data_IF_974573601013
#
_entry.id   IF_974573601013
#
_cell.length_a   1.000
_cell.length_b   1.000
_cell.length_c   1.000
_cell.angle_alpha   90.00
_cell.angle_beta   90.00
_cell.angle_gamma   90.00
#
_symmetry.space_group_name_H-M   'P 1'
#
loop_
_entity.id
_entity.type
_entity.pdbx_description
1 polymer ?
#
# COMPACT_ATOMS: atom_id res chain seq x y z
N UNK A 1 -6.87 9.83 -7.12
CA UNK A 1 -7.86 8.50 -8.42
C UNK A 1 -8.94 8.96 -8.01
N UNK A 2 -9.77 8.79 -7.08
CA UNK A 2 -11.40 8.31 -6.80
C UNK A 2 -11.97 9.78 -7.33
N UNK A 3 -10.95 11.26 -7.26
CA UNK A 3 -11.45 12.39 -8.11
C UNK A 3 -11.71 12.50 -9.42
N UNK A 4 -10.73 11.82 -9.65
CA UNK A 4 -11.12 11.96 -12.09
C UNK A 4 -11.57 10.66 -11.56
N UNK A 5 -12.31 9.54 -11.22
CA UNK A 5 -12.99 8.83 -11.43
C UNK A 5 -14.60 9.54 -11.50
N UNK A 6 -14.83 10.63 -10.39
CA UNK A 6 -16.14 11.27 -10.61
C UNK A 6 -16.25 12.17 -11.07
N UNK A 7 -14.95 12.89 -11.38
CA UNK A 7 -15.20 13.75 -12.28
C UNK A 7 -15.59 13.80 -13.73
N UNK A 8 -15.17 12.27 -14.29
CA UNK A 8 -15.53 11.74 -15.68
C UNK A 8 -13.96 12.06 -16.58
N UNK A 9 -12.77 12.15 -15.90
CA UNK A 9 -11.46 12.64 -16.45
C UNK A 9 -10.97 11.41 -16.68
N UNK A 10 -10.93 10.65 -16.00
CA UNK A 10 -10.95 9.15 -15.85
C UNK A 10 -12.21 8.02 -15.61
N UNK A 11 -12.39 7.20 -17.12
CA UNK A 11 -13.42 5.73 -16.68
C UNK A 11 -13.70 4.87 -15.87
N UNK A 12 -11.81 4.64 -15.40
CA UNK A 12 -11.68 3.96 -14.49
C UNK A 12 -10.54 4.25 -13.72
N UNK A 13 -10.55 3.48 -12.39
CA UNK A 13 -9.28 3.92 -11.48
C UNK A 13 -9.30 2.78 -10.85
N UNK A 14 -8.18 2.65 -9.97
CA UNK A 14 -7.51 1.69 -9.35
C UNK A 14 -7.36 2.15 -7.48
N UNK A 15 -7.96 1.68 -6.91
CA UNK A 15 -8.22 2.31 -5.24
C UNK A 15 -7.85 1.38 -4.04
N UNK A 16 -7.56 1.70 -3.44
CA UNK A 16 -7.50 1.30 -1.58
C UNK A 16 -8.87 0.79 -1.65
N UNK A 17 -8.77 0.35 0.12
CA UNK A 17 -9.78 -0.25 0.46
C UNK A 17 -11.02 0.90 1.58
N UNK A 18 -9.84 2.02 1.25
CA UNK A 18 -10.68 3.34 1.84
C UNK A 18 -11.73 4.02 1.59
N UNK A 19 -11.95 3.74 -0.03
CA UNK A 19 -13.34 4.22 -0.20
C UNK A 19 -14.43 3.65 -0.68
N UNK A 20 -14.79 2.88 0.13
CA UNK A 20 -15.98 1.67 0.06
C UNK A 20 -17.14 2.80 0.26
N UNK A 21 -18.02 2.27 -0.73
CA UNK A 21 -19.84 2.78 -0.59
C UNK A 21 -19.51 4.49 -0.57
N UNK A 22 -18.63 4.76 -1.32
CA UNK A 22 -18.99 6.10 -2.18
C UNK A 22 -20.03 6.29 -2.99
N UNK A 23 -20.70 6.97 -2.55
CA UNK A 23 -22.07 7.62 -3.64
C UNK A 23 -21.53 7.30 -4.87
N UNK A 24 -21.91 7.00 -6.22
CA UNK A 24 -21.75 7.19 -7.75
C UNK A 24 -20.93 6.96 -7.93
N UNK A 25 -20.24 5.53 -7.33
CA UNK A 25 -19.04 4.76 -7.50
C UNK A 25 -19.46 3.04 -7.51
N UNK A 26 -19.50 2.63 -8.51
CA UNK A 26 -19.25 1.10 -8.51
C UNK A 26 -17.94 0.75 -8.11
N UNK A 27 -17.25 -0.50 -7.38
CA UNK A 27 -16.15 -1.32 -6.83
C UNK A 27 -16.55 -2.43 -7.19
N UNK A 28 -15.45 -3.37 -7.76
CA UNK A 28 -14.75 -4.26 -8.60
C UNK A 28 -13.74 -4.88 -7.50
N UNK A 29 -13.37 -6.02 -6.68
CA UNK A 29 -12.20 -6.01 -6.01
C UNK A 29 -11.30 -7.06 -7.32
N UNK A 30 -9.87 -6.50 -7.26
CA UNK A 30 -9.01 -6.40 -8.69
C UNK A 30 -7.85 -7.19 -8.15
N UNK A 31 -7.60 -7.54 -6.78
CA UNK A 31 -6.41 -8.14 -6.15
C UNK A 31 -5.65 -7.63 -4.50
N UNK A 32 -5.29 -7.99 -4.09
CA UNK A 32 -4.87 -7.70 -2.72
C UNK A 32 -3.12 -7.87 -3.27
N UNK A 33 -2.23 -6.79 -2.43
CA UNK A 33 -1.08 -6.51 -2.39
C UNK A 33 -0.73 -7.29 -0.82
N UNK A 34 0.32 -8.25 -0.43
CA UNK A 34 0.63 -7.81 0.61
C UNK A 34 2.01 -7.05 1.14
N UNK A 35 1.63 -6.47 1.98
CA UNK A 35 2.35 -5.54 2.70
C UNK A 35 3.34 -6.34 3.68
N UNK A 36 5.05 -6.30 3.44
CA UNK A 36 5.59 -6.20 4.62
C UNK A 36 6.58 -4.59 5.28
N UNK A 37 6.88 -5.07 6.17
CA UNK A 37 7.61 -4.07 7.12
C UNK A 37 8.90 -4.62 6.77
N UNK A 38 9.60 -3.05 6.37
CA UNK A 38 11.20 -3.78 5.86
C UNK A 38 11.65 -2.39 6.26
N UNK A 39 13.38 -2.43 6.02
CA UNK A 39 14.14 -1.46 6.52
C UNK A 39 15.63 -2.49 5.98
N UNK A 40 16.47 -1.01 5.76
CA UNK A 40 18.23 -1.83 5.29
C UNK A 40 18.60 -2.45 6.62
N UNK A 41 19.62 -3.51 5.95
CA UNK A 41 20.21 -3.89 7.03
C UNK A 41 21.21 -3.20 8.38
N UNK A 42 21.03 -1.98 8.28
CA UNK A 42 22.30 -1.12 9.22
C UNK A 42 21.26 -0.40 10.30
N UNK A 43 19.74 -0.55 9.66
CA UNK A 43 18.50 -0.05 10.79
C UNK A 43 18.45 -1.13 12.12
N UNK A 44 18.45 -0.31 13.14
CA UNK A 44 18.51 -1.14 14.40
C UNK A 44 17.46 -2.32 14.59
N UNK A 45 15.84 -2.12 14.12
CA UNK A 45 15.05 -2.78 13.92
C UNK A 45 15.49 -4.07 13.21
N UNK A 46 16.58 -3.94 12.18
CA UNK A 46 17.05 -5.27 11.35
C UNK A 46 17.94 -5.88 12.07
N UNK A 47 18.28 -5.18 12.91
CA UNK A 47 19.94 -6.08 13.46
C UNK A 47 19.31 -6.97 14.45
N UNK A 48 17.89 -6.78 15.30
CA UNK A 48 17.39 -7.71 16.13
C UNK A 48 17.20 -8.61 15.54
N UNK A 49 17.16 -10.22 16.12
CA UNK A 49 16.66 -11.01 15.48
C UNK A 49 15.17 -11.46 16.26
N UNK A 50 14.28 -10.59 16.96
CA UNK A 50 13.06 -10.45 17.32
C UNK A 50 13.39 -8.72 17.83
N UNK A 51 12.03 -8.14 17.80
CA UNK A 51 11.72 -6.60 18.24
C UNK A 51 10.80 -6.95 19.07
N UNK A 52 10.83 -6.44 20.46
CA UNK A 52 10.07 -6.72 21.44
C UNK A 52 8.59 -5.45 21.26
N UNK A 53 7.41 -5.51 21.45
CA UNK A 53 6.34 -4.92 21.33
C UNK A 53 6.93 -3.57 21.77
N UNK A 54 6.61 -2.90 20.71
CA UNK A 54 6.45 -1.12 20.85
C UNK A 54 8.01 -0.67 20.14
N UNK A 55 9.37 -1.20 19.96
CA UNK A 55 10.71 -1.35 19.51
C UNK A 55 10.28 -0.37 18.00
N UNK A 56 9.42 -0.57 17.70
CA UNK A 56 9.16 0.21 16.09
C UNK A 56 8.61 1.74 16.46
N UNK A 57 8.47 1.93 17.66
CA UNK A 57 7.72 2.90 17.93
C UNK A 57 8.74 4.45 18.23
N UNK A 58 9.87 4.04 18.65
CA UNK A 58 11.33 5.22 18.90
C UNK A 58 12.06 5.63 17.23
N UNK A 59 11.24 4.78 16.22
CA UNK A 59 11.81 4.95 15.15
C UNK A 59 11.19 5.30 13.78
N UNK A 60 11.82 6.28 13.13
CA UNK A 60 11.59 7.18 12.22
C UNK A 60 10.42 6.27 11.12
N UNK A 61 8.92 6.43 11.01
CA UNK A 61 8.21 5.44 9.70
C UNK A 61 7.63 5.94 8.84
N UNK A 62 8.32 5.38 7.59
CA UNK A 62 7.98 5.78 6.48
C UNK A 62 6.48 5.52 6.18
N UNK A 63 5.73 6.80 5.80
CA UNK A 63 4.36 6.24 5.35
C UNK A 63 4.41 6.85 4.03
N UNK A 64 3.33 5.99 3.01
CA UNK A 64 2.51 6.97 1.92
C UNK A 64 1.67 7.54 2.51
N UNK A 65 1.59 8.70 2.02
CA UNK A 65 0.48 9.91 2.10
C UNK A 65 -0.41 9.41 1.01
N UNK A 66 -1.95 9.65 1.80
CA UNK A 66 -2.88 9.59 0.30
C UNK A 66 -3.29 10.83 -0.35
N UNK A 67 -3.14 11.32 -1.04
CA UNK A 67 -3.10 12.62 -1.42
C UNK A 67 -4.78 13.44 -1.63
N UNK A 68 -5.30 11.73 -1.36
CA UNK A 68 -7.25 12.17 -1.21
C UNK A 68 -7.48 12.53 -0.22
N UNK A 69 -8.22 14.40 -0.50
CA UNK A 69 -9.00 14.44 0.77
C UNK A 69 -10.17 13.93 1.62
N UNK A 70 -10.44 12.99 0.75
CA UNK A 70 -11.75 11.93 1.37
C UNK A 70 -10.68 11.20 2.70
N UNK A 71 -9.80 10.80 2.67
CA UNK A 71 -9.04 10.07 2.93
C UNK A 71 -7.46 11.10 4.25
N UNK A 72 -8.05 11.81 4.10
CA UNK A 72 -6.93 13.02 4.92
C UNK A 72 -7.05 12.42 6.82
N UNK A 73 -6.02 11.87 6.94
CA UNK A 73 -6.11 11.37 8.29
C UNK A 73 -6.09 10.44 8.89
N UNK A 74 -6.75 9.55 7.59
CA UNK A 74 -6.05 7.92 7.88
C UNK A 74 -5.11 7.17 7.08
N UNK A 75 -4.29 7.31 8.40
CA UNK A 75 -3.07 6.63 7.40
C UNK A 75 -3.04 4.82 8.05
N UNK A 76 -3.10 3.89 7.03
CA UNK A 76 -2.46 2.47 6.89
C UNK A 76 -1.10 2.10 8.24
N UNK A 77 -1.53 1.02 8.90
CA UNK A 77 -0.43 1.00 9.39
C UNK A 77 0.35 1.81 10.62
N UNK A 78 0.13 2.73 10.91
CA UNK A 78 0.40 3.50 11.53
C UNK A 78 0.91 2.84 12.94
N UNK A 79 2.47 2.68 13.27
CA UNK A 79 2.94 2.37 14.54
C UNK A 79 3.84 3.06 15.15
N UNK A 80 4.77 3.82 14.79
CA UNK A 80 5.74 4.98 15.03
C UNK A 80 4.79 6.26 15.19
N UNK A 81 5.53 6.97 16.56
CA UNK A 81 5.19 7.78 17.03
C UNK A 81 5.43 8.91 16.39
N UNK A 82 6.99 8.96 15.43
CA UNK A 82 7.56 9.74 15.14
C UNK A 82 7.13 9.28 13.36
N UNK A 83 6.99 10.06 12.35
CA UNK A 83 6.53 9.43 10.79
C UNK A 83 6.95 10.38 9.67
N UNK A 84 7.12 10.27 9.18
CA UNK A 84 7.21 10.92 7.73
C UNK A 84 6.31 10.47 6.48
N UNK A 85 5.57 11.47 6.09
CA UNK A 85 4.66 11.31 4.84
C UNK A 85 5.26 11.92 3.99
N UNK A 86 4.99 10.46 2.90
CA UNK A 86 5.85 10.69 1.41
C UNK A 86 4.97 10.58 0.29
N UNK A 87 4.95 11.27 -0.59
CA UNK A 87 3.44 11.58 -1.37
C UNK A 87 3.94 10.31 -3.03
N UNK A 88 4.80 9.68 -2.99
CA UNK A 88 5.79 8.73 -3.96
C UNK A 88 6.36 7.60 -3.35
N UNK A 89 5.93 6.51 -3.39
CA UNK A 89 6.69 5.12 -3.16
C UNK A 89 7.58 4.75 -3.77
N UNK A 90 8.46 5.61 -4.90
CA UNK A 90 9.39 5.36 -5.64
C UNK A 90 10.73 6.11 -4.50
N UNK A 91 9.98 7.10 -4.25
CA UNK A 91 10.99 7.59 -2.98
C UNK A 91 11.65 7.22 -1.53
N UNK A 92 10.06 6.88 -1.16
CA UNK A 92 9.45 5.87 0.25
C UNK A 92 10.84 4.50 -0.44
N UNK A 93 10.44 3.97 -1.16
CA UNK A 93 11.05 2.81 -1.38
C UNK A 93 12.94 2.99 -1.42
N UNK A 94 13.44 4.20 -1.52
CA UNK A 94 14.66 4.80 -2.24
C UNK A 94 15.30 5.19 -0.27
N UNK A 95 14.27 5.91 0.21
CA UNK A 95 14.13 5.87 1.63
C UNK A 95 14.90 4.66 2.64
N UNK A 96 14.39 4.01 2.45
CA UNK A 96 14.00 2.90 2.92
C UNK A 96 15.33 1.58 2.84
N UNK A 97 15.95 1.97 1.58
CA UNK A 97 17.44 1.35 0.95
C UNK A 97 18.49 2.31 1.67
N UNK A 98 17.85 3.31 1.63
CA UNK A 98 19.10 4.83 2.29
C UNK A 98 19.53 4.27 3.76
N UNK A 99 18.52 3.37 4.64
CA UNK A 99 18.68 3.57 5.97
C UNK A 99 17.60 4.80 6.56
N UNK A 100 17.31 5.59 6.19
CA UNK A 100 16.67 6.47 6.91
C UNK A 100 15.05 6.26 7.42
N UNK A 101 15.03 4.96 7.91
CA UNK A 101 13.83 4.56 8.54
C UNK A 101 13.58 3.37 8.39
N UNK A 102 11.91 2.66 8.80
CA UNK A 102 11.44 1.68 8.55
C UNK A 102 9.79 2.49 8.13
N UNK A 103 9.70 0.92 7.49
CA UNK A 103 7.58 0.94 7.09
C UNK A 103 7.37 -0.26 5.73
N UNK A 104 6.04 -0.27 5.99
CA UNK A 104 5.54 -1.31 5.23
C UNK A 104 5.94 -1.05 3.43
N UNK A 105 6.22 -1.94 2.70
CA UNK A 105 6.21 -1.48 1.26
C UNK A 105 5.48 -3.18 0.70
N UNK A 106 5.08 -3.17 -0.43
CA UNK A 106 4.23 -3.90 -1.31
C UNK A 106 5.13 -5.08 -1.20
N UNK A 107 5.53 -6.44 -0.80
CA UNK A 107 5.85 -7.40 -1.37
C UNK A 107 6.81 -7.67 -2.61
N UNK A 108 5.85 -7.67 -3.37
CA UNK A 108 6.85 -7.71 -4.82
C UNK A 108 7.62 -6.62 -5.87
N UNK A 109 7.72 -5.33 -4.82
CA UNK A 109 8.33 -4.24 -4.86
C UNK A 109 10.00 -4.34 -4.63
N UNK A 110 9.87 -4.92 -3.47
CA UNK A 110 10.80 -5.23 -2.91
C UNK A 110 11.79 -6.56 -2.56
N UNK A 111 10.89 -7.68 -3.26
CA UNK A 111 11.01 -9.08 -3.25
C UNK A 111 13.09 -9.01 -3.63
N UNK A 112 13.33 -8.22 -4.65
CA UNK A 112 14.83 -8.05 -5.40
C UNK A 112 15.62 -7.99 -4.36
N UNK A 113 15.48 -6.75 -3.70
CA UNK A 113 16.15 -5.99 -1.96
C UNK A 113 16.22 -7.06 -1.38
N UNK A 114 14.99 -7.65 -1.06
CA UNK A 114 15.10 -8.95 0.03
C UNK A 114 16.17 -10.27 -0.21
N UNK A 115 16.01 -10.57 -1.14
CA UNK A 115 16.89 -11.24 -1.72
C UNK A 115 18.18 -10.93 -2.21
N UNK A 116 18.76 -10.15 -2.40
CA UNK A 116 20.29 -8.97 -2.17
C UNK A 116 20.74 -9.00 -1.20
N UNK A 117 19.81 -8.81 0.12
CA UNK A 117 20.37 -8.36 1.42
C UNK A 117 20.23 -6.86 1.22
N UNK A 118 19.86 -6.10 0.32
CA UNK A 118 19.45 -3.89 0.76
C UNK A 118 18.60 -4.02 1.67
N UNK A 119 17.57 -4.82 1.43
CA UNK A 119 16.33 -4.55 2.81
C UNK A 119 16.30 -5.60 3.92
N UNK A 120 15.81 -5.65 4.35
CA UNK A 120 15.46 -6.76 5.78
C UNK A 120 13.94 -7.01 5.74
N UNK A 121 12.84 -7.95 5.95
CA UNK A 121 11.96 -8.23 6.49
C UNK A 121 11.99 -8.21 7.87
N UNK A 122 11.01 -6.93 8.54
CA UNK A 122 11.39 -7.49 10.18
C UNK A 122 10.17 -7.32 10.57
N UNK A 123 10.61 -8.73 11.66
CA UNK A 123 9.39 -9.30 12.61
C UNK A 123 9.19 -8.16 13.81
N UNK A 124 7.98 -7.54 13.72
CA UNK A 124 7.20 -6.76 14.20
C UNK A 124 5.86 -6.80 14.91
N UNK A 125 5.91 -7.21 16.52
CA UNK A 125 4.72 -8.28 16.90
C UNK A 125 3.47 -6.97 16.79
N UNK A 126 3.37 -5.65 16.52
CA UNK A 126 2.47 -4.65 16.24
C UNK A 126 1.95 -4.24 14.44
N UNK A 127 2.73 -5.18 13.78
CA UNK A 127 2.49 -4.69 11.99
C UNK A 127 1.71 -5.88 12.29
N UNK A 128 -0.09 -5.28 11.59
CA UNK A 128 -0.93 -5.89 11.51
C UNK A 128 -1.56 -6.33 10.54
N UNK A 129 -0.98 -5.10 9.14
CA UNK A 129 -1.27 -4.67 8.05
C UNK A 129 -1.11 -6.07 6.78
N UNK A 130 -1.43 -6.91 7.07
CA UNK A 130 -0.76 -7.97 6.22
C UNK A 130 -1.16 -7.84 4.54
N UNK A 131 -2.27 -7.46 4.18
CA UNK A 131 -2.85 -7.23 2.81
C UNK A 131 -3.80 -6.27 2.77
N UNK A 132 -3.55 -5.51 1.71
CA UNK A 132 -3.99 -4.09 0.91
C UNK A 132 -4.89 -4.70 -0.03
N UNK A 133 -6.01 -4.69 -0.46
CA UNK A 133 -6.72 -5.01 -1.54
C UNK A 133 -7.55 -3.55 -2.01
N UNK A 134 -7.05 -4.06 -3.10
CA UNK A 134 -7.47 -3.27 -4.68
C UNK A 134 -8.46 -3.46 -5.31
N UNK A 135 -9.20 -2.38 -5.40
CA UNK A 135 -10.33 -2.31 -6.43
C UNK A 135 -10.49 -1.25 -7.56
N UNK A 136 -10.94 -2.10 -8.54
CA UNK A 136 -11.06 -1.19 -9.55
C UNK A 136 -12.41 -0.19 -9.40
N UNK A 137 -12.67 1.05 -9.64
CA UNK A 137 -13.60 1.73 -9.36
C UNK A 137 -14.25 2.42 -10.88
N UNK A 138 -15.67 2.68 -10.87
CA UNK A 138 -15.74 3.57 -12.08
C UNK A 138 -17.08 3.92 -11.62
N UNK A 139 -17.83 4.78 -12.45
CA UNK A 139 -18.82 5.43 -12.11
C UNK A 139 -20.02 4.96 -12.23
N UNK A 140 -21.39 4.66 -11.50
CA UNK A 140 -22.28 3.98 -11.69
C UNK A 140 -23.09 4.21 -12.85
N UNK A 141 -23.09 5.70 -13.27
CA UNK A 141 -23.58 6.18 -14.43
C UNK A 141 -23.34 5.72 -16.02
N UNK A 142 -21.81 5.79 -15.84
CA UNK A 142 -20.95 5.31 -16.65
C UNK A 142 -20.18 4.40 -16.69
N UNK A 143 -21.36 2.72 -16.99
CA UNK A 143 -19.89 1.74 -17.06
C UNK A 143 -19.32 1.53 -17.93
N UNK A 144 -18.01 0.70 -17.67
CA UNK A 144 -17.03 0.83 -18.31
C UNK A 144 -17.02 0.03 -19.74
N UNK A 145 -16.35 1.10 -20.64
CA UNK A 145 -16.72 0.30 -21.86
C UNK A 145 -15.92 -1.11 -22.25
N UNK A 146 -15.89 -1.66 -23.28
CA UNK A 146 -15.49 -3.30 -23.22
C UNK A 146 -14.09 -3.75 -23.14
N UNK A 147 -13.04 -2.92 -23.28
CA UNK A 147 -11.65 -3.34 -23.33
C UNK A 147 -11.47 -2.69 -21.76
N UNK A 148 -12.20 -2.14 -20.72
CA UNK A 148 -11.75 -1.68 -19.49
C UNK A 148 -12.80 -2.51 -18.70
N UNK A 149 -14.15 -3.15 -19.29
CA UNK A 149 -14.60 -4.16 -18.67
C UNK A 149 -13.76 -5.57 -18.31
N UNK A 150 -12.91 -5.82 -19.55
CA UNK A 150 -12.50 -7.39 -19.75
C UNK A 150 -10.82 -6.99 -18.77
N UNK A 151 -10.50 -5.91 -18.91
CA UNK A 151 -9.12 -5.53 -17.91
C UNK A 151 -9.91 -5.59 -16.60
N UNK A 152 -10.62 -5.38 -16.35
CA UNK A 152 -11.21 -5.58 -14.78
C UNK A 152 -11.72 -6.82 -14.55
N UNK A 153 -12.37 -7.41 -15.47
CA UNK A 153 -12.38 -8.79 -15.41
C UNK A 153 -11.23 -10.31 -15.17
N UNK A 154 -10.35 -9.53 -16.38
CA UNK A 154 -8.74 -10.56 -15.81
C UNK A 154 -8.18 -10.15 -15.03
N UNK A 155 -8.19 -9.01 -13.81
CA UNK A 155 -7.56 -8.60 -12.77
C UNK A 155 -8.22 -9.38 -11.49
N UNK A 156 -9.47 -9.24 -11.50
CA UNK A 156 -10.63 -10.43 -10.79
C UNK A 156 -10.58 -11.86 -10.86
N UNK A 157 -10.14 -12.28 -12.26
CA UNK A 157 -10.29 -13.78 -12.02
C UNK A 157 -8.62 -13.79 -11.43
N UNK A 158 -7.28 -13.04 -11.99
CA UNK A 158 -6.32 -13.62 -11.11
C UNK A 158 -6.11 -13.31 -10.31
N UNK A 159 -6.72 -12.23 -9.13
CA UNK A 159 -7.18 -12.04 -7.72
C UNK A 159 -7.60 -13.78 -7.08
N UNK A 160 -8.58 -14.28 -7.92
CA UNK A 160 -9.10 -15.46 -7.34
C UNK A 160 -8.19 -16.76 -7.21
N UNK A 161 -7.63 -16.74 -8.36
CA UNK A 161 -6.10 -17.73 -8.41
C UNK A 161 -5.49 -17.83 -7.82
N UNK A 162 -5.20 -16.96 -6.28
CA UNK A 162 -3.59 -16.70 -5.93
C UNK A 162 -3.89 -16.74 -4.51
N UNK A 163 -5.06 -17.64 -4.04
CA UNK A 163 -5.13 -17.92 -2.74
C UNK A 163 -5.06 -19.81 -2.22
#
# INVERSE_FOLDING_TARGET
MTQLVLSGVASVGISGPEHRGLAGLEQVRVGSVELIPVAAPTHPLAKSVSNSPGAARDHIQLLLADRSTLTEGKDFGVVGVRSWRLADLGAKHALLVAGIGWGGMPEPMVRADLESGRLKHLELPEWSCAFYAMQAIYRTEAPPGPAAAWLIERFAKQSDATW
#
